data_IF_976396481697
#
_entry.id   IF_976396481697
#
_cell.length_a   1.000
_cell.length_b   1.000
_cell.length_c   1.000
_cell.angle_alpha   90.00
_cell.angle_beta   90.00
_cell.angle_gamma   90.00
#
_symmetry.space_group_name_H-M   'P 1'
#
loop_
_entity.id
_entity.type
_entity.pdbx_description
1 polymer ?
#
# COMPACT_ATOMS: atom_id res chain seq x y z
N UNK A 1 50.28 -77.40 0.74
CA UNK A 1 49.21 -77.14 0.90
C UNK A 1 48.64 -76.31 2.10
N UNK A 2 48.36 -74.62 1.94
CA UNK A 2 47.69 -74.22 2.57
C UNK A 2 47.76 -72.91 2.29
N UNK A 3 46.61 -71.85 1.47
CA UNK A 3 46.83 -71.00 1.00
C UNK A 3 46.82 -69.34 1.81
N UNK A 4 47.69 -68.62 1.73
CA UNK A 4 47.11 -67.55 2.03
C UNK A 4 46.80 -66.81 1.40
N UNK A 5 45.47 -66.10 1.95
CA UNK A 5 44.45 -65.09 0.85
C UNK A 5 44.36 -63.71 1.62
N UNK A 6 45.02 -62.61 0.82
CA UNK A 6 44.82 -61.55 1.03
C UNK A 6 43.76 -60.84 0.64
N UNK A 7 43.11 -60.44 1.90
CA UNK A 7 42.06 -59.05 2.29
C UNK A 7 42.84 -57.67 1.72
N UNK A 8 42.74 -57.20 0.72
CA UNK A 8 43.06 -55.81 0.23
C UNK A 8 41.87 -55.21 0.79
N UNK A 9 41.65 -54.38 1.66
CA UNK A 9 40.36 -53.38 1.50
C UNK A 9 41.37 -51.64 0.91
N UNK A 10 40.37 -51.80 -0.33
CA UNK A 10 40.12 -50.69 -0.92
C UNK A 10 39.37 -49.47 -0.37
N UNK A 11 39.87 -48.38 0.74
CA UNK A 11 39.47 -47.16 0.95
C UNK A 11 38.71 -46.24 -0.48
N UNK A 12 37.66 -46.76 -1.34
CA UNK A 12 37.09 -45.58 -1.83
C UNK A 12 36.97 -44.33 -0.89
N UNK A 13 37.71 -43.13 -1.48
CA UNK A 13 37.52 -41.67 -1.04
C UNK A 13 36.18 -41.41 -2.07
N UNK A 14 35.09 -40.83 -1.20
CA UNK A 14 33.94 -40.16 -2.06
C UNK A 14 34.31 -39.38 -2.21
N UNK A 15 35.09 -38.16 -3.19
CA UNK A 15 34.78 -37.36 -3.33
C UNK A 15 33.07 -36.44 -3.80
N UNK A 16 32.95 -35.62 -2.61
CA UNK A 16 31.63 -34.60 -2.88
C UNK A 16 31.82 -33.88 -3.83
N UNK A 17 31.68 -33.85 -5.19
CA UNK A 17 31.68 -32.21 -5.54
C UNK A 17 30.61 -31.96 -5.30
N UNK A 18 30.99 -30.80 -4.43
CA UNK A 18 29.99 -29.79 -4.32
C UNK A 18 29.59 -28.82 -5.57
N UNK A 19 28.81 -29.58 -6.66
CA UNK A 19 28.17 -28.83 -7.49
C UNK A 19 27.61 -27.44 -6.64
N UNK A 20 28.30 -26.03 -6.81
CA UNK A 20 27.76 -24.87 -6.35
C UNK A 20 26.57 -24.51 -7.83
N UNK A 21 25.40 -24.64 -8.08
CA UNK A 21 24.52 -24.63 -9.44
C UNK A 21 24.34 -22.81 -9.30
N UNK A 22 25.54 -22.44 -10.33
CA UNK A 22 25.34 -21.35 -11.09
C UNK A 22 23.34 -20.91 -11.05
N UNK A 23 22.76 -20.84 -10.29
CA UNK A 23 21.44 -20.33 -10.61
C UNK A 23 21.30 -19.43 -11.32
N UNK A 24 21.35 -19.72 -13.02
CA UNK A 24 21.02 -18.41 -13.57
C UNK A 24 20.23 -17.55 -13.47
N UNK A 25 20.31 -16.31 -13.50
CA UNK A 25 19.24 -15.37 -13.64
C UNK A 25 18.09 -16.12 -14.66
N UNK A 26 16.75 -15.66 -14.42
CA UNK A 26 15.43 -16.14 -15.06
C UNK A 26 15.44 -14.91 -16.31
N UNK A 27 16.21 -15.01 -17.52
CA UNK A 27 16.13 -13.71 -18.34
C UNK A 27 15.11 -14.19 -19.58
N UNK A 28 13.58 -14.16 -18.83
CA UNK A 28 12.39 -14.69 -19.66
C UNK A 28 12.00 -12.99 -19.77
N UNK A 29 11.57 -12.65 -20.60
CA UNK A 29 10.79 -11.55 -21.02
C UNK A 29 9.47 -11.80 -19.63
N UNK A 30 9.24 -10.60 -19.17
CA UNK A 30 7.87 -10.43 -18.45
C UNK A 30 6.55 -10.86 -19.56
N UNK A 31 5.81 -11.75 -19.28
CA UNK A 31 4.87 -11.86 -19.90
C UNK A 31 3.83 -10.56 -19.54
N UNK A 32 3.17 -9.92 -20.80
CA UNK A 32 2.14 -8.95 -20.47
C UNK A 32 1.05 -9.21 -21.07
N UNK A 33 -0.04 -9.02 -20.41
CA UNK A 33 -1.51 -9.38 -20.33
C UNK A 33 -1.80 -8.80 -21.89
N UNK A 34 -2.45 -8.83 -22.93
CA UNK A 34 -3.11 -8.37 -24.19
C UNK A 34 -3.46 -6.64 -23.99
N UNK A 35 -2.85 -5.82 -25.19
CA UNK A 35 -3.64 -4.51 -24.52
C UNK A 35 -2.81 -3.83 -23.41
N UNK A 36 -1.97 -4.44 -22.86
CA UNK A 36 -1.10 -3.43 -21.63
C UNK A 36 -0.19 -2.57 -22.11
N UNK A 37 0.24 -1.29 -21.09
CA UNK A 37 1.11 -0.67 -22.22
C UNK A 37 2.60 -1.67 -21.96
N UNK A 38 3.61 -1.96 -22.72
CA UNK A 38 4.81 -2.25 -23.09
C UNK A 38 5.86 -2.41 -21.88
N UNK A 39 6.44 -3.14 -21.69
CA UNK A 39 7.76 -3.01 -20.86
C UNK A 39 8.90 -2.46 -21.33
N UNK A 40 9.98 -1.87 -21.78
CA UNK A 40 11.47 -1.22 -21.92
C UNK A 40 12.27 -1.61 -21.00
N UNK A 41 13.14 -2.71 -21.15
CA UNK A 41 13.89 -2.48 -19.76
C UNK A 41 15.45 -1.22 -20.59
N UNK A 42 15.73 -0.61 -19.32
CA UNK A 42 16.42 0.74 -19.56
C UNK A 42 17.64 0.75 -18.37
N UNK A 43 18.78 1.25 -18.24
CA UNK A 43 19.50 1.31 -17.30
C UNK A 43 18.64 1.93 -16.12
N UNK A 44 19.50 1.87 -14.87
CA UNK A 44 18.61 2.67 -13.44
C UNK A 44 19.47 3.77 -14.07
N UNK A 45 20.45 3.64 -14.08
CA UNK A 45 21.42 5.01 -14.83
C UNK A 45 21.01 6.38 -15.80
N UNK A 46 20.09 6.07 -16.03
CA UNK A 46 19.71 6.73 -17.21
C UNK A 46 18.04 7.24 -16.45
N UNK A 47 17.94 6.49 -15.81
CA UNK A 47 16.70 7.23 -14.78
C UNK A 47 16.44 8.81 -14.54
N UNK A 48 15.81 9.74 -15.18
CA UNK A 48 16.27 11.37 -14.60
C UNK A 48 16.40 11.49 -12.78
N UNK A 49 16.94 12.41 -12.17
CA UNK A 49 17.31 12.35 -10.77
C UNK A 49 18.02 11.56 -10.54
N UNK A 50 18.06 10.25 -10.93
CA UNK A 50 18.74 9.42 -10.50
C UNK A 50 20.16 9.65 -9.52
N UNK A 51 20.94 10.12 -10.21
CA UNK A 51 22.28 10.44 -9.52
C UNK A 51 21.88 11.57 -8.43
N UNK A 52 20.68 12.42 -8.28
CA UNK A 52 20.53 13.02 -7.48
C UNK A 52 19.69 12.71 -6.29
N UNK A 53 18.99 11.66 -6.49
CA UNK A 53 17.84 11.40 -4.75
C UNK A 53 18.86 10.69 -3.71
N UNK A 54 17.99 10.80 -2.61
CA UNK A 54 19.00 10.09 -1.40
C UNK A 54 17.79 8.59 -1.58
N UNK A 55 18.99 7.53 -2.43
CA UNK A 55 18.82 5.83 -2.20
C UNK A 55 18.99 5.49 -0.95
N UNK A 56 19.84 6.21 -0.15
CA UNK A 56 19.95 5.10 1.22
C UNK A 56 18.30 5.43 1.82
N UNK A 57 17.81 6.25 1.24
CA UNK A 57 16.03 6.23 2.27
C UNK A 57 15.35 5.44 0.89
N UNK A 58 15.41 4.99 0.21
CA UNK A 58 14.62 4.24 -0.66
C UNK A 58 15.32 2.83 -0.05
N UNK A 59 16.38 2.93 -0.16
CA UNK A 59 16.81 1.39 0.48
C UNK A 59 16.43 0.94 1.62
N UNK A 60 16.08 2.02 2.84
CA UNK A 60 15.79 2.21 4.32
C UNK A 60 13.90 1.79 3.93
N UNK A 61 13.23 2.12 3.35
CA UNK A 61 11.92 2.18 2.51
C UNK A 61 11.56 0.05 2.14
N UNK A 62 12.74 -0.15 1.30
CA UNK A 62 12.82 -1.70 0.76
C UNK A 62 12.62 -2.15 1.52
N UNK A 63 13.90 -2.58 2.83
CA UNK A 63 14.40 -3.03 3.97
C UNK A 63 13.04 -3.60 4.55
N UNK A 64 12.63 -2.55 4.97
CA UNK A 64 11.21 -2.84 5.60
C UNK A 64 10.10 -3.64 4.55
N UNK A 65 9.84 -3.34 3.90
CA UNK A 65 9.16 -4.17 2.83
C UNK A 65 9.71 -6.05 2.89
N UNK A 66 10.95 -5.91 2.53
CA UNK A 66 11.84 -6.95 2.50
C UNK A 66 11.12 -7.71 3.47
N UNK A 67 11.24 -7.45 5.07
CA UNK A 67 11.15 -8.25 6.09
C UNK A 67 9.34 -8.80 6.14
N UNK A 68 8.49 -8.36 5.38
CA UNK A 68 7.49 -8.99 5.38
C UNK A 68 7.70 -9.83 3.80
N UNK A 69 7.69 -9.84 3.22
CA UNK A 69 8.26 -10.67 1.46
C UNK A 69 9.02 -11.86 2.41
N UNK A 70 9.66 -11.60 2.87
CA UNK A 70 10.84 -12.92 3.73
C UNK A 70 10.19 -13.95 3.74
N UNK A 71 9.16 -13.37 4.78
CA UNK A 71 8.39 -14.37 5.47
C UNK A 71 6.98 -14.96 4.72
N UNK A 72 6.58 -14.48 3.66
CA UNK A 72 5.40 -14.81 2.33
C UNK A 72 6.21 -16.58 2.24
N UNK A 73 5.18 -17.93 1.75
CA UNK A 73 4.98 -18.69 1.01
C UNK A 73 5.49 -18.15 -0.39
N UNK A 74 6.63 -18.55 -0.74
CA UNK A 74 7.44 -18.52 -1.85
C UNK A 74 6.49 -18.46 -3.03
N UNK A 75 5.80 -18.86 -3.51
CA UNK A 75 4.62 -19.00 -4.31
C UNK A 75 3.44 -17.78 -4.58
N UNK A 76 3.49 -17.43 -3.28
CA UNK A 76 2.74 -16.23 -2.94
C UNK A 76 2.56 -14.82 -3.86
N UNK A 77 1.53 -14.95 -5.10
CA UNK A 77 1.44 -13.10 -5.53
C UNK A 77 1.42 -12.40 -5.00
N UNK A 78 2.41 -11.26 -5.23
CA UNK A 78 2.63 -9.64 -5.04
C UNK A 78 1.36 -8.56 -5.80
N UNK A 79 0.57 -9.58 -6.93
CA UNK A 79 0.28 -8.50 -7.67
C UNK A 79 -1.34 -8.13 -7.56
N UNK A 80 -1.63 -8.59 -6.30
CA UNK A 80 -3.14 -8.67 -5.87
C UNK A 80 -4.11 -9.51 -6.36
N UNK A 81 -5.70 -9.38 -5.97
CA UNK A 81 -6.28 -9.89 -6.79
C UNK A 81 -7.40 -9.13 -7.98
N UNK A 82 -7.21 -7.66 -8.05
CA UNK A 82 -7.65 -7.06 -8.40
C UNK A 82 -7.38 -6.46 -9.94
N UNK A 83 -6.16 -6.63 -10.07
CA UNK A 83 -5.63 -6.09 -11.37
C UNK A 83 -4.82 -7.42 -12.01
N UNK A 84 -5.32 -7.62 -13.06
CA UNK A 84 -4.70 -8.48 -13.72
C UNK A 84 -3.44 -8.44 -14.64
N UNK A 85 -2.69 -6.91 -14.89
CA UNK A 85 -2.04 -6.74 -14.80
C UNK A 85 -0.64 -6.69 -13.85
N UNK A 86 -1.06 -6.63 -12.67
CA UNK A 86 -0.20 -6.69 -11.70
C UNK A 86 0.01 -8.18 -11.28
N UNK A 87 -0.96 -8.69 -11.57
CA UNK A 87 -0.66 -10.39 -11.29
C UNK A 87 0.03 -11.04 -11.98
N UNK A 88 0.13 -10.34 -13.14
CA UNK A 88 1.41 -11.42 -14.12
C UNK A 88 2.81 -10.80 -14.16
N UNK A 89 2.70 -9.44 -13.65
CA UNK A 89 4.16 -8.44 -13.93
C UNK A 89 4.79 -8.60 -12.38
N UNK A 90 4.00 -8.54 -11.28
CA UNK A 90 4.73 -8.40 -9.75
C UNK A 90 5.26 -9.41 -9.45
N UNK A 91 5.36 -10.62 -9.62
CA UNK A 91 5.98 -11.66 -9.91
C UNK A 91 5.47 -12.66 -8.49
N UNK A 92 6.07 -13.32 -7.85
CA UNK A 92 5.71 -14.05 -6.65
C UNK A 92 6.98 -13.28 -5.59
N UNK A 93 6.73 -13.92 -3.84
CA UNK A 93 7.12 -13.67 -3.14
C UNK A 93 8.59 -14.22 -3.24
N UNK A 94 9.14 -15.47 -3.40
CA UNK A 94 10.13 -16.27 -3.48
C UNK A 94 10.81 -15.69 -4.36
N UNK A 95 10.79 -14.75 -5.63
CA UNK A 95 11.60 -14.50 -6.33
C UNK A 95 12.38 -13.14 -5.89
N UNK A 96 12.18 -12.71 -4.74
CA UNK A 96 12.16 -11.52 -4.07
C UNK A 96 13.22 -12.06 -2.82
N UNK A 97 13.56 -13.06 -2.63
CA UNK A 97 14.42 -13.71 -1.33
C UNK A 97 15.66 -12.82 -1.75
N UNK A 98 16.53 -13.31 -3.21
CA UNK A 98 18.20 -12.81 -3.24
C UNK A 98 18.04 -10.81 -3.19
N UNK A 99 17.21 -10.30 -3.71
CA UNK A 99 17.42 -9.25 -3.66
C UNK A 99 17.12 -8.67 -1.92
N UNK A 100 16.33 -9.29 -1.32
CA UNK A 100 15.87 -9.00 -0.03
C UNK A 100 17.24 -9.04 0.85
N UNK A 101 17.68 -10.38 1.13
CA UNK A 101 18.89 -10.80 1.56
C UNK A 101 20.15 -10.01 1.52
N UNK A 102 20.27 -9.04 -0.06
CA UNK A 102 21.01 -8.50 -0.63
C UNK A 102 21.04 -6.91 0.29
N UNK A 103 20.19 -6.60 0.09
CA UNK A 103 19.64 -5.34 0.90
C UNK A 103 19.84 -5.05 2.48
N UNK A 104 19.61 -6.11 2.89
CA UNK A 104 19.58 -5.89 4.31
C UNK A 104 21.61 -6.18 4.67
N UNK A 105 22.50 -6.60 3.71
CA UNK A 105 23.68 -6.46 3.86
C UNK A 105 24.25 -4.85 3.06
N UNK A 106 23.71 -4.34 3.16
CA UNK A 106 24.23 -2.96 3.11
C UNK A 106 24.07 -1.69 3.89
N UNK A 107 25.05 -0.78 4.17
CA UNK A 107 24.80 0.29 5.00
C UNK A 107 24.37 1.22 5.15
N UNK A 108 23.30 1.48 6.18
CA UNK A 108 21.90 2.40 5.85
C UNK A 108 22.72 3.66 5.72
N UNK A 109 22.16 4.42 5.38
CA UNK A 109 22.64 6.32 5.06
C UNK A 109 23.78 6.41 4.46
N UNK A 110 24.59 5.06 3.36
CA UNK A 110 25.11 5.23 2.92
C UNK A 110 24.32 5.11 1.10
N UNK A 111 24.52 6.20 0.38
CA UNK A 111 24.07 6.53 -1.15
C UNK A 111 24.85 5.69 -2.27
N UNK A 112 26.01 5.77 -2.06
CA UNK A 112 26.92 5.01 -3.19
C UNK A 112 26.90 3.60 -2.79
N UNK A 113 26.79 2.98 -1.85
CA UNK A 113 26.96 1.57 -1.46
C UNK A 113 24.97 1.10 -2.20
N UNK A 114 23.96 2.04 -1.96
CA UNK A 114 22.53 1.79 -2.38
C UNK A 114 22.28 1.75 -3.42
N UNK A 115 23.16 2.62 -3.97
CA UNK A 115 22.78 2.94 -5.82
C UNK A 115 23.80 1.78 -6.47
N UNK A 116 24.66 1.42 -5.79
CA UNK A 116 25.20 0.33 -6.33
C UNK A 116 24.76 -1.26 -6.23
N UNK A 117 24.08 -1.26 -4.96
CA UNK A 117 22.82 -2.37 -5.07
C UNK A 117 21.45 -1.86 -5.80
N UNK A 118 21.28 -1.24 -6.06
CA UNK A 118 20.13 -1.28 -6.76
C UNK A 118 20.27 -2.13 -8.23
N UNK A 119 21.70 -0.79 -8.67
CA UNK A 119 22.27 -0.96 -10.13
C UNK A 119 22.80 -2.85 -10.02
N UNK A 120 22.87 -3.53 -9.15
CA UNK A 120 23.04 -4.84 -9.40
C UNK A 120 22.17 -5.73 -9.46
N UNK A 121 21.01 -5.46 -8.36
CA UNK A 121 19.88 -6.38 -8.59
C UNK A 121 18.78 -6.02 -9.02
N UNK A 122 18.60 -4.87 -10.17
CA UNK A 122 17.70 -4.30 -10.43
C UNK A 122 17.91 -4.35 -11.96
N UNK A 123 16.90 -4.09 -12.66
CA UNK A 123 16.46 -3.72 -14.28
C UNK A 123 15.43 -2.80 -14.01
N UNK A 124 15.07 -1.55 -14.30
CA UNK A 124 14.63 -0.86 -14.37
C UNK A 124 14.09 -0.89 -16.34
N UNK A 125 12.16 -0.48 -16.03
CA UNK A 125 11.58 -1.20 -17.06
C UNK A 125 10.68 0.19 -17.12
N UNK A 126 10.67 1.24 -18.51
CA UNK A 126 9.85 1.80 -18.75
C UNK A 126 8.46 1.78 -19.11
N UNK A 127 7.43 2.03 -18.59
CA UNK A 127 5.99 2.16 -18.80
C UNK A 127 4.91 3.18 -19.33
N UNK A 128 5.66 3.12 -20.53
CA UNK A 128 4.70 4.56 -21.60
C UNK A 128 5.64 5.77 -21.35
N UNK A 129 5.03 6.72 -21.83
CA UNK A 129 5.95 8.32 -21.74
C UNK A 129 5.28 9.12 -21.26
N UNK A 130 3.82 8.70 -20.72
CA UNK A 130 3.37 9.58 -19.24
C UNK A 130 2.62 8.51 -18.51
N UNK A 131 2.55 9.11 -17.47
CA UNK A 131 1.89 8.90 -15.88
C UNK A 131 1.12 9.90 -15.43
N UNK A 132 -0.25 9.63 -15.19
CA UNK A 132 -0.88 10.29 -13.86
C UNK A 132 -0.45 10.08 -12.82
N UNK A 133 0.45 11.21 -11.67
CA UNK A 133 0.50 10.61 -10.56
C UNK A 133 -0.32 11.75 -9.57
N UNK A 134 -0.78 11.19 -8.87
CA UNK A 134 -1.33 11.86 -7.89
C UNK A 134 -0.96 12.06 -6.55
N UNK A 135 -1.36 12.56 -5.55
CA UNK A 135 -0.83 12.63 -3.98
C UNK A 135 -1.58 12.36 -3.05
N UNK A 136 -1.52 11.39 -1.76
CA UNK A 136 -1.83 10.62 -0.81
C UNK A 136 -1.22 11.40 0.48
N UNK A 137 -1.97 11.44 1.63
CA UNK A 137 -1.48 12.22 3.22
C UNK A 137 -2.22 11.73 3.71
N UNK A 138 -2.11 11.40 5.21
CA UNK A 138 -2.88 10.64 6.27
C UNK A 138 -3.07 11.87 7.09
N UNK A 139 -4.67 12.12 6.69
CA UNK A 139 -4.75 13.68 7.38
C UNK A 139 -5.10 13.69 9.05
N UNK A 140 -5.31 14.68 9.44
CA UNK A 140 -5.15 14.84 11.29
C UNK A 140 -6.54 15.72 11.57
N UNK A 141 -7.55 15.01 12.22
CA UNK A 141 -8.74 15.63 12.57
C UNK A 141 -9.08 15.28 14.27
N UNK A 142 -10.04 15.83 14.28
CA UNK A 142 -10.23 16.31 16.17
C UNK A 142 -11.37 15.38 16.04
N UNK A 143 -11.39 14.18 17.50
CA UNK A 143 -12.09 13.08 17.54
C UNK A 143 -12.01 13.04 18.62
N UNK A 144 -13.39 11.74 19.31
CA UNK A 144 -13.70 11.19 20.22
C UNK A 144 -13.85 9.95 20.43
N UNK A 145 -13.27 9.19 20.94
CA UNK A 145 -13.82 7.84 21.29
C UNK A 145 -15.16 7.00 21.55
N UNK A 146 -15.68 8.03 22.54
CA UNK A 146 -17.24 7.97 22.46
C UNK A 146 -18.23 9.02 21.93
N UNK A 147 -19.42 8.69 21.29
CA UNK A 147 -20.65 9.55 21.26
C UNK A 147 -20.70 11.06 22.28
N UNK A 148 -20.72 12.41 22.20
CA UNK A 148 -20.30 13.28 22.58
C UNK A 148 -20.92 14.29 22.42
N UNK A 149 -21.47 15.89 22.70
CA UNK A 149 -21.43 17.39 22.11
C UNK A 149 -20.53 17.56 21.28
N UNK A 150 -20.85 17.20 20.27
CA UNK A 150 -19.72 18.01 18.98
C UNK A 150 -18.58 17.25 18.04
N UNK A 151 -19.45 15.78 18.86
CA UNK A 151 -18.62 14.60 18.23
C UNK A 151 -19.76 13.64 17.96
N UNK A 152 -20.40 13.67 17.05
CA UNK A 152 -21.58 12.84 16.64
C UNK A 152 -21.52 11.58 15.34
N UNK A 153 -20.48 12.23 14.59
CA UNK A 153 -19.99 11.92 13.31
C UNK A 153 -19.64 10.42 13.73
N UNK A 154 -19.96 9.00 13.21
CA UNK A 154 -19.55 7.78 13.44
C UNK A 154 -18.46 7.25 12.81
N UNK A 155 -17.07 6.84 13.00
CA UNK A 155 -16.71 6.10 11.78
C UNK A 155 -16.55 4.52 12.13
N UNK A 156 -16.87 3.90 11.09
CA UNK A 156 -17.32 1.99 11.82
C UNK A 156 -16.10 1.37 11.34
N UNK A 157 -15.88 0.59 11.86
CA UNK A 157 -15.37 -0.93 11.59
C UNK A 157 -16.10 -1.52 10.82
N UNK A 158 -15.65 -2.13 10.04
CA UNK A 158 -16.07 -3.01 8.99
C UNK A 158 -17.01 -4.03 9.41
N UNK A 159 -18.45 -4.06 9.14
CA UNK A 159 -19.29 -5.31 9.81
C UNK A 159 -19.00 -6.32 9.46
N UNK A 160 -18.66 -7.45 10.24
CA UNK A 160 -19.09 -9.06 10.06
C UNK A 160 -20.07 -9.37 9.29
N UNK A 161 -21.37 -8.78 9.32
CA UNK A 161 -22.43 -9.02 8.40
C UNK A 161 -22.21 -8.26 7.19
N UNK A 162 -21.82 -9.55 6.18
CA UNK A 162 -21.94 -9.21 4.82
C UNK A 162 -23.40 -8.36 3.93
N UNK A 163 -24.30 -8.58 4.89
CA UNK A 163 -25.33 -7.92 4.23
C UNK A 163 -25.57 -6.17 4.93
N UNK A 164 -25.06 -5.88 5.87
CA UNK A 164 -24.52 -4.51 6.58
C UNK A 164 -23.29 -3.79 5.68
N UNK A 165 -22.13 -4.79 5.95
CA UNK A 165 -20.68 -4.50 5.13
C UNK A 165 -21.19 -3.76 3.64
N UNK A 166 -22.29 -4.75 2.73
CA UNK A 166 -22.95 -4.07 1.71
C UNK A 166 -23.14 -2.82 1.36
N UNK A 167 -23.94 -2.40 2.03
CA UNK A 167 -24.93 -1.14 2.43
C UNK A 167 -23.91 0.30 1.89
N UNK A 168 -25.06 0.97 0.88
CA UNK A 168 -24.32 2.42 0.27
C UNK A 168 -24.31 3.36 1.23
N UNK A 169 -23.26 4.25 0.83
CA UNK A 169 -22.76 5.90 1.47
C UNK A 169 -24.40 6.14 2.24
N UNK A 170 -25.63 6.68 1.44
CA UNK A 170 -26.60 7.02 1.60
C UNK A 170 -26.88 6.11 2.88
N UNK A 171 -27.21 5.29 2.80
CA UNK A 171 -27.53 3.82 3.27
C UNK A 171 -27.11 4.36 5.12
N UNK A 172 -25.44 4.01 5.31
CA UNK A 172 -24.69 4.19 6.21
C UNK A 172 -25.00 5.79 6.79
N UNK A 173 -25.32 6.83 6.28
CA UNK A 173 -25.10 8.38 6.43
C UNK A 173 -26.78 8.61 7.04
N UNK A 174 -27.51 7.96 6.72
CA UNK A 174 -28.92 7.53 7.04
C UNK A 174 -28.93 7.06 8.20
N UNK A 175 -28.01 6.47 8.96
CA UNK A 175 -27.92 5.75 10.32
C UNK A 175 -28.39 4.04 9.98
N UNK A 176 -28.07 3.32 8.91
CA UNK A 176 -28.18 1.91 8.90
C UNK A 176 -27.24 1.13 9.97
N UNK A 177 -26.39 1.28 9.89
CA UNK A 177 -25.22 0.86 10.95
C UNK A 177 -25.38 1.07 12.29
N UNK A 178 -26.42 2.13 12.81
CA UNK A 178 -26.41 2.47 14.29
C UNK A 178 -26.86 1.64 15.41
N UNK A 179 -25.99 1.10 16.27
CA UNK A 179 -25.67 0.14 17.03
C UNK A 179 -26.13 -0.68 16.32
N UNK A 180 -25.79 -1.70 15.12
CA UNK A 180 -25.40 -2.95 14.60
C UNK A 180 -24.02 -3.13 14.52
N UNK A 181 -23.24 -1.90 14.20
CA UNK A 181 -21.80 -2.14 13.85
C UNK A 181 -21.10 -1.11 15.24
N UNK A 182 -19.68 -1.93 15.24
CA UNK A 182 -18.64 -0.88 16.23
C UNK A 182 -18.15 -0.02 15.53
N UNK A 183 -18.14 1.46 15.91
CA UNK A 183 -18.00 2.98 16.32
C UNK A 183 -16.29 2.74 16.96
N UNK A 184 -15.25 3.09 15.53
CA UNK A 184 -13.95 3.19 15.82
C UNK A 184 -13.75 4.30 16.57
N UNK A 185 -14.53 5.61 15.91
CA UNK A 185 -14.01 6.98 16.83
C UNK A 185 -15.50 8.22 16.24
N UNK A 186 -15.55 8.97 16.88
CA UNK A 186 -16.52 10.05 16.25
C UNK A 186 -15.71 11.60 15.88
N UNK A 187 -16.30 11.76 14.92
CA UNK A 187 -15.92 13.55 14.89
C UNK A 187 -16.57 14.44 14.92
N UNK A 188 -16.38 15.52 14.35
CA UNK A 188 -17.00 16.26 14.69
C UNK A 188 -18.10 16.94 13.30
N UNK A 189 -17.42 16.33 12.03
CA UNK A 189 -17.93 17.25 10.75
C UNK A 189 -17.93 15.96 9.70
N UNK A 190 -19.43 15.91 8.94
CA UNK A 190 -19.32 14.59 7.90
C UNK A 190 -18.38 14.61 6.77
N UNK A 191 -18.03 15.94 6.36
CA UNK A 191 -17.25 16.33 5.42
C UNK A 191 -15.77 15.58 5.93
N UNK A 192 -15.12 15.57 7.22
CA UNK A 192 -13.72 14.94 7.46
C UNK A 192 -14.01 13.63 8.06
N UNK A 193 -14.94 13.23 8.00
CA UNK A 193 -15.19 11.56 7.82
C UNK A 193 -15.39 11.70 6.13
N UNK A 194 -15.70 11.94 5.60
CA UNK A 194 -15.86 11.76 4.09
C UNK A 194 -14.52 11.56 3.70
N UNK A 195 -13.69 12.59 3.80
CA UNK A 195 -12.36 13.02 3.08
C UNK A 195 -11.54 12.28 3.67
N UNK A 196 -11.54 11.75 5.16
CA UNK A 196 -10.86 11.04 5.77
C UNK A 196 -10.70 9.67 5.64
N UNK A 197 -12.58 8.75 4.77
CA UNK A 197 -12.63 7.51 3.90
C UNK A 197 -11.85 7.52 2.76
N UNK A 198 -11.71 8.74 1.95
CA UNK A 198 -10.99 8.78 0.72
C UNK A 198 -9.89 8.36 0.87
N UNK A 199 -8.94 9.01 1.97
CA UNK A 199 -7.76 8.52 2.30
C UNK A 199 -7.73 7.48 2.67
N UNK A 200 -8.57 6.89 3.26
CA UNK A 200 -8.58 5.62 3.87
C UNK A 200 -7.68 5.18 5.30
N UNK A 201 -6.92 6.12 5.72
CA UNK A 201 -6.24 6.19 6.91
C UNK A 201 -5.92 7.84 7.28
N UNK A 202 -5.85 7.95 8.49
CA UNK A 202 -5.83 8.75 9.24
C UNK A 202 -5.11 9.30 10.86
N UNK A 203 -4.69 10.60 11.47
CA UNK A 203 -5.10 11.05 12.89
C UNK A 203 -6.00 10.87 13.46
N UNK A 204 -6.36 10.71 14.71
CA UNK A 204 -7.38 11.43 15.48
C UNK A 204 -7.35 12.33 16.46
N UNK A 205 -7.13 13.36 16.95
CA UNK A 205 -6.26 13.97 17.70
C UNK A 205 -7.66 14.12 18.75
N UNK A 206 -7.66 13.57 19.80
CA UNK A 206 -8.48 13.18 20.78
C UNK A 206 -8.25 14.47 21.95
N UNK A 207 -9.51 14.55 22.96
CA UNK A 207 -9.34 16.02 23.76
C UNK A 207 -8.50 15.42 24.94
N UNK A 208 -7.82 14.27 24.90
CA UNK A 208 -7.12 14.26 25.83
C UNK A 208 -5.55 14.73 25.59
N UNK A 209 -5.24 14.58 24.35
CA UNK A 209 -4.17 15.28 23.71
C UNK A 209 -3.61 13.69 23.18
N UNK A 210 -4.02 12.81 23.12
CA UNK A 210 -3.65 11.46 22.58
C UNK A 210 -4.25 10.92 20.93
N UNK A 211 -3.44 10.91 20.14
CA UNK A 211 -3.38 10.51 18.65
C UNK A 211 -3.99 8.93 18.64
N UNK A 212 -5.17 8.91 18.45
CA UNK A 212 -5.84 7.19 17.94
C UNK A 212 -5.43 7.47 16.66
N UNK A 213 -4.37 6.71 15.95
CA UNK A 213 -3.77 6.08 14.38
C UNK A 213 -5.74 5.15 13.84
N UNK A 214 -5.48 5.68 12.44
CA UNK A 214 -6.87 5.01 11.88
C UNK A 214 -6.55 4.56 10.52
N UNK A 215 -6.83 3.21 9.95
CA UNK A 215 -6.93 2.55 8.95
C UNK A 215 -7.38 2.23 8.56
N UNK A 216 -7.20 1.43 7.06
CA UNK A 216 -8.31 0.83 6.57
C UNK A 216 -8.92 -0.57 6.77
N UNK A 217 -9.86 -0.77 7.37
CA UNK A 217 -10.76 -2.04 7.56
C UNK A 217 -11.32 -2.87 6.34
N UNK A 218 -11.26 -2.19 5.41
CA UNK A 218 -12.69 -2.75 4.17
C UNK A 218 -13.26 -2.02 3.74
N UNK A 219 -13.69 -2.34 2.23
CA UNK A 219 -14.85 -1.27 1.88
C UNK A 219 -16.07 -1.90 1.43
N UNK A 220 -16.91 -1.43 1.36
CA UNK A 220 -18.28 -1.86 1.07
C UNK A 220 -18.91 -2.81 -0.67
N UNK A 221 -17.83 -2.69 -1.50
CA UNK A 221 -17.91 -3.46 -2.56
C UNK A 221 -18.41 -2.28 -3.68
N UNK A 222 -18.89 -0.84 -3.29
CA UNK A 222 -19.79 -0.20 -4.25
C UNK A 222 -18.42 0.57 -5.39
N UNK A 223 -19.02 0.44 -6.32
CA UNK A 223 -18.00 1.82 -7.74
C UNK A 223 -17.59 2.92 -6.56
N UNK A 224 -16.37 3.39 -6.55
CA UNK A 224 -16.14 4.65 -6.50
C UNK A 224 -16.61 5.87 -7.60
N UNK A 225 -17.09 7.10 -7.19
CA UNK A 225 -17.44 7.88 -8.22
C UNK A 225 -16.97 9.38 -7.52
N UNK A 226 -16.01 9.51 -8.45
CA UNK A 226 -15.36 11.11 -8.21
C UNK A 226 -16.22 12.52 -8.56
N UNK A 227 -16.69 12.40 -7.10
CA UNK A 227 -17.68 13.95 -6.84
C UNK A 227 -16.93 15.22 -7.45
N UNK A 228 -15.65 15.00 -7.40
CA UNK A 228 -14.96 16.52 -7.96
C UNK A 228 -15.34 16.72 -9.32
N UNK A 229 -15.70 15.74 -10.27
CA UNK A 229 -16.09 15.69 -11.41
C UNK A 229 -17.76 16.26 -11.60
N UNK A 230 -18.82 15.77 -10.44
CA UNK A 230 -19.98 15.93 -10.24
C UNK A 230 -19.96 17.32 -9.76
N UNK A 231 -19.03 18.36 -8.88
CA UNK A 231 -19.47 19.34 -8.15
C UNK A 231 -18.90 20.66 -9.63
N UNK A 232 -18.05 20.13 -10.54
CA UNK A 232 -17.63 20.65 -12.12
C UNK A 232 -19.02 20.64 -12.85
N UNK A 233 -19.46 19.82 -13.18
CA UNK A 233 -20.78 19.64 -13.92
C UNK A 233 -21.78 20.55 -13.34
N UNK A 234 -22.02 20.44 -11.98
CA UNK A 234 -23.04 21.55 -11.19
C UNK A 234 -22.38 23.07 -11.30
N UNK A 235 -20.99 23.13 -12.00
CA UNK A 235 -20.70 25.19 -11.94
C UNK A 235 -20.07 25.35 -10.51
N UNK A 236 -20.22 23.94 -9.67
CA UNK A 236 -19.73 24.40 -7.83
C UNK A 236 -17.93 24.74 -7.69
N UNK A 237 -17.28 24.12 -8.63
CA UNK A 237 -15.89 23.90 -8.65
C UNK A 237 -15.33 24.17 -10.38
N UNK A 238 -14.36 24.97 -10.51
CA UNK A 238 -13.91 24.82 -11.94
C UNK A 238 -13.23 23.59 -12.13
N UNK A 239 -12.73 23.03 -13.48
CA UNK A 239 -11.91 21.92 -13.62
C UNK A 239 -10.21 21.95 -13.33
N UNK A 240 -10.16 22.78 -13.20
CA UNK A 240 -8.31 23.31 -12.88
C UNK A 240 -8.63 23.48 -11.24
N UNK A 241 -9.97 23.31 -10.54
CA UNK A 241 -9.17 23.89 -9.16
C UNK A 241 -9.58 22.66 -8.49
N UNK A 242 -10.50 21.46 -9.26
CA UNK A 242 -10.18 20.18 -8.28
C UNK A 242 -9.38 19.70 -7.60
N UNK A 243 -9.42 19.89 -6.22
CA UNK A 243 -8.45 19.10 -5.12
C UNK A 243 -9.07 18.55 -4.10
N UNK A 244 -8.34 17.81 -3.26
CA UNK A 244 -8.84 17.40 -1.71
C UNK A 244 -9.17 19.15 -1.19
N UNK A 245 -8.50 19.37 -0.85
CA UNK A 245 -8.73 20.67 -0.24
C UNK A 245 -9.65 22.19 -0.82
N UNK A 246 -10.01 21.88 -1.93
CA UNK A 246 -11.08 22.42 -2.62
C UNK A 246 -12.19 22.18 -2.47
N UNK A 247 -12.52 21.04 -2.74
CA UNK A 247 -13.66 19.64 -2.20
C UNK A 247 -13.84 19.78 -0.69
N UNK A 248 -13.24 19.67 -0.06
CA UNK A 248 -13.20 20.26 1.50
C UNK A 248 -13.98 21.38 1.85
N UNK A 249 -13.07 22.24 1.57
CA UNK A 249 -13.71 23.40 2.08
C UNK A 249 -15.06 23.95 1.35
N UNK A 250 -15.56 23.76 -0.08
CA UNK A 250 -16.84 23.85 -0.63
C UNK A 250 -17.37 23.05 0.51
N UNK A 251 -17.30 21.65 0.37
CA UNK A 251 -18.55 21.16 0.78
C UNK A 251 -19.00 21.52 2.49
N UNK A 252 -18.05 21.94 3.11
CA UNK A 252 -17.76 22.68 5.03
C UNK A 252 -18.71 23.88 4.33
N UNK A 253 -18.79 24.40 3.17
CA UNK A 253 -19.21 25.75 3.48
C UNK A 253 -20.71 25.79 2.89
N UNK A 254 -21.25 24.71 2.54
CA UNK A 254 -22.57 24.26 1.92
C UNK A 254 -22.78 23.34 2.43
N UNK A 255 -22.77 22.96 3.77
CA UNK A 255 -23.64 22.21 4.90
C UNK A 255 -24.65 21.44 4.33
N UNK A 256 -25.50 22.49 4.23
CA UNK A 256 -26.76 22.13 3.52
C UNK A 256 -27.00 21.13 2.22
N UNK A 257 -26.03 21.24 1.37
CA UNK A 257 -25.41 20.26 -0.15
C UNK A 257 -24.89 19.17 -0.08
N UNK A 258 -23.75 18.96 1.29
CA UNK A 258 -22.51 18.26 1.24
C UNK A 258 -22.56 16.91 1.17
N UNK A 259 -24.38 16.58 2.32
CA UNK A 259 -24.45 15.25 2.28
C UNK A 259 -24.92 14.22 0.64
N UNK A 260 -25.95 15.42 0.77
CA UNK A 260 -26.46 14.76 -1.04
C UNK A 260 -25.07 14.51 -2.04
N UNK A 261 -24.50 15.53 -2.05
CA UNK A 261 -23.03 15.28 -3.22
C UNK A 261 -22.58 14.11 -2.90
N UNK A 262 -21.62 14.18 -1.36
CA UNK A 262 -20.76 12.85 -0.66
C UNK A 262 -21.62 11.86 -1.68
N UNK A 263 -22.77 11.40 -0.77
CA UNK A 263 -23.65 10.32 -1.07
C UNK A 263 -23.90 9.83 -2.65
N UNK A 264 -23.62 10.30 -3.66
CA UNK A 264 -23.20 9.95 -5.15
C UNK A 264 -21.82 9.15 -5.72
N UNK A 265 -21.14 9.44 -4.14
CA UNK A 265 -20.27 8.06 -3.97
C UNK A 265 -21.20 7.13 -3.38
N UNK A 266 -21.79 6.22 -3.82
CA UNK A 266 -22.04 4.75 -3.05
C UNK A 266 -21.07 3.89 -2.30
N UNK A 267 -19.61 4.37 -2.98
CA UNK A 267 -18.38 3.56 -2.21
C UNK A 267 -18.40 4.46 -0.35
N UNK A 268 -18.18 2.95 0.65
CA UNK A 268 -18.07 3.35 1.89
C UNK A 268 -16.65 2.68 2.31
N UNK A 269 -15.55 3.19 3.08
CA UNK A 269 -14.58 3.11 3.27
C UNK A 269 -14.80 2.25 4.98
N UNK A 270 -14.34 1.58 5.79
CA UNK A 270 -14.52 1.49 7.13
C UNK A 270 -13.21 1.48 7.32
N UNK A 271 -12.96 1.86 8.89
CA UNK A 271 -11.41 2.01 9.33
C UNK A 271 -11.40 1.59 10.73
N UNK A 272 -10.32 0.82 11.25
CA UNK A 272 -10.19 0.29 12.20
C UNK A 272 -9.09 1.15 12.91
N UNK A 273 -8.86 1.29 14.76
CA UNK A 273 -7.46 1.35 15.18
C UNK A 273 -6.37 0.81 14.77
N UNK A 274 -5.33 1.41 14.62
CA UNK A 274 -4.39 0.79 14.01
C UNK A 274 -3.74 1.11 15.52
N UNK A 275 -2.44 -0.15 15.55
CA UNK A 275 -1.84 -0.26 16.78
C UNK A 275 -0.55 0.88 16.94
N UNK A 276 0.54 0.78 17.79
CA UNK A 276 1.39 1.95 17.99
C UNK A 276 2.10 1.66 16.61
N UNK A 277 2.48 2.88 16.27
CA UNK A 277 3.57 2.91 15.17
C UNK A 277 4.26 4.38 15.51
N UNK A 278 5.59 4.44 14.65
CA UNK A 278 6.51 5.46 15.22
C UNK A 278 6.05 6.82 14.00
N UNK A 279 6.42 7.48 14.67
CA UNK A 279 5.93 9.08 14.22
C UNK A 279 6.49 8.97 12.88
N UNK A 280 7.53 8.48 12.63
CA UNK A 280 8.15 8.35 10.96
C UNK A 280 7.11 7.83 10.00
N UNK A 281 6.31 7.07 10.73
CA UNK A 281 5.95 5.79 9.59
C UNK A 281 4.05 6.32 9.55
N UNK A 282 4.04 6.41 8.12
CA UNK A 282 2.43 6.17 7.53
C UNK A 282 1.93 5.04 8.36
N UNK A 283 0.31 5.13 7.94
CA UNK A 283 -0.55 3.79 8.18
C UNK A 283 0.10 2.51 7.27
N UNK A 284 -0.38 1.33 7.80
CA UNK A 284 -0.03 0.20 6.44
C UNK A 284 -0.54 0.23 5.47
N UNK A 285 0.46 -0.02 4.42
CA UNK A 285 0.03 -0.12 3.00
C UNK A 285 -0.83 -1.21 2.36
N UNK A 286 -0.89 -1.55 1.13
CA UNK A 286 -1.68 -2.97 0.63
C UNK A 286 -0.52 -4.26 1.45
N UNK A 287 0.86 -3.90 1.31
CA UNK A 287 1.38 -5.02 1.68
C UNK A 287 1.49 -5.12 3.21
N UNK A 288 0.86 -4.65 3.98
CA UNK A 288 0.71 -4.49 5.53
C UNK A 288 2.16 -3.90 6.32
N UNK A 289 3.08 -3.08 5.70
CA UNK A 289 4.18 -2.76 5.59
C UNK A 289 3.52 -1.02 5.99
N UNK A 290 3.91 0.04 7.05
CA UNK A 290 3.74 1.01 7.10
C UNK A 290 4.56 2.07 5.86
N UNK A 291 3.73 2.80 5.47
CA UNK A 291 4.15 3.72 4.31
C UNK A 291 5.63 4.60 4.67
N UNK A 292 6.69 4.87 4.05
CA UNK A 292 7.04 6.18 4.33
C UNK A 292 6.74 7.19 3.23
N UNK A 293 6.92 8.31 4.07
CA UNK A 293 6.76 9.73 3.55
C UNK A 293 7.63 9.77 1.77
N UNK A 294 7.04 10.38 1.16
CA UNK A 294 7.58 10.59 -0.25
C UNK A 294 8.78 9.17 -1.06
N UNK A 295 8.71 7.90 -0.62
CA UNK A 295 9.16 6.92 -0.47
C UNK A 295 7.99 5.43 -0.65
N UNK A 296 6.99 5.65 -0.61
CA UNK A 296 6.26 5.07 -1.17
C UNK A 296 5.14 5.36 -1.80
N UNK A 297 4.49 4.45 -2.78
CA UNK A 297 3.45 4.85 -4.02
C UNK A 297 2.13 4.10 -3.96
#
# INVERSE_FOLDING_TARGET
MAHLTGLKTSTVAALLLCLAGCVQPQTGAIQQPPGAPSLTAIPLTSLPGWADDNIAAALTTFVRSCKTIQVMPADQSLGGSDNPYAQQTAGQAGLWQNACNGAEAVPPNDDAAARAYFTAYFTAYQIGDNALITGYFEPQYQGSKNLKPGFTVPLYAKPADPTLASLTRADIDHGALTRKTPVTAYLSNPVDAFMLQIQGSGRIMLQNGTILRVGFDGQNGQPYVPIGHIMVAAGDLQPNEVSYQTISAWLKAHPDQATAIMEQNPRYVFLRPLGPLPDDQGAPGSLGVPVTAGRSL
#
